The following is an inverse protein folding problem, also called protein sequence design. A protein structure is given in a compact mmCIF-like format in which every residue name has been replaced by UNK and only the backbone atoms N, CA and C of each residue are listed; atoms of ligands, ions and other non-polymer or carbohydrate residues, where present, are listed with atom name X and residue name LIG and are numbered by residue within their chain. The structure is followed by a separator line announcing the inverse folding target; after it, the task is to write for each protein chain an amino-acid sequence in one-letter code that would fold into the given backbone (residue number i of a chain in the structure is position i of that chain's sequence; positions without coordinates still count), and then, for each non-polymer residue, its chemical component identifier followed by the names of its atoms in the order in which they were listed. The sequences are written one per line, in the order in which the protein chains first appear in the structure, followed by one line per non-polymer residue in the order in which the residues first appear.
data_IF_939764424986
#
_entry.id   IF_939764424986
#
_cell.length_a   1.000
_cell.length_b   1.000
_cell.length_c   1.000
_cell.angle_alpha   90.00
_cell.angle_beta   90.00
_cell.angle_gamma   90.00
#
_symmetry.space_group_name_H-M   'P 1'
#
loop_
_entity.id
_entity.type
_entity.pdbx_description
1 polymer ?
#
# COMPACT_ATOMS: atom_id res chain seq x y z
N UNK A 1 14.14 19.85 23.08
CA UNK A 1 14.12 19.56 20.96
C UNK A 1 13.20 20.10 20.83
N UNK A 2 13.95 21.31 19.64
CA UNK A 2 13.04 21.80 18.51
C UNK A 2 12.40 20.63 18.07
N UNK A 3 11.31 20.02 17.37
CA UNK A 3 10.38 19.83 16.90
C UNK A 3 10.66 20.22 14.96
N UNK A 4 11.49 20.04 14.07
CA UNK A 4 11.32 20.08 13.29
C UNK A 4 10.28 19.65 12.47
N UNK A 5 9.27 20.66 12.27
CA UNK A 5 8.31 20.31 11.47
C UNK A 5 8.82 19.98 10.31
N UNK A 6 8.85 18.94 9.79
CA UNK A 6 9.16 18.26 8.58
C UNK A 6 8.05 19.28 7.08
N UNK A 7 8.69 20.22 6.85
CA UNK A 7 7.81 21.11 5.42
C UNK A 7 8.34 19.97 4.57
N UNK A 8 7.37 19.01 4.20
CA UNK A 8 7.25 18.14 3.54
C UNK A 8 6.40 18.95 2.64
N UNK A 9 6.88 19.53 1.12
CA UNK A 9 6.29 20.03 0.05
C UNK A 9 6.15 19.02 -1.14
N UNK A 10 4.65 18.65 -1.73
CA UNK A 10 4.28 18.04 -2.74
C UNK A 10 2.87 18.38 -3.19
N UNK A 11 2.96 18.27 -4.53
CA UNK A 11 1.46 18.18 -5.78
C UNK A 11 0.75 17.08 -5.56
N UNK A 12 -0.63 18.14 -5.08
CA UNK A 12 -1.53 16.80 -5.21
C UNK A 12 -1.85 16.43 -6.96
N UNK A 13 -1.61 14.87 -7.44
CA UNK A 13 -2.11 14.99 -8.82
C UNK A 13 -3.11 14.23 -8.86
N UNK A 14 -4.17 13.80 -8.02
CA UNK A 14 -4.94 13.46 -8.30
C UNK A 14 -5.91 12.68 -6.85
N UNK A 15 -7.48 12.83 -6.56
CA UNK A 15 -8.53 12.58 -5.53
C UNK A 15 -9.06 11.34 -6.07
N UNK A 16 -8.93 10.21 -5.76
CA UNK A 16 -10.28 9.77 -6.01
C UNK A 16 -10.91 8.87 -4.86
N UNK A 17 -12.50 8.51 -5.45
CA UNK A 17 -13.39 7.93 -4.13
C UNK A 17 -13.64 6.63 -4.31
N UNK A 18 -14.13 5.86 -3.47
CA UNK A 18 -14.83 4.59 -3.79
C UNK A 18 -16.69 4.67 -2.84
N UNK A 19 -17.75 4.98 -3.68
CA UNK A 19 -18.85 5.78 -3.05
C UNK A 19 -19.46 4.11 -2.83
N UNK A 20 -19.27 3.51 -2.37
CA UNK A 20 -20.04 2.05 -2.04
C UNK A 20 -20.61 1.15 -3.69
N UNK A 21 -21.99 1.58 -3.05
CA UNK A 21 -23.07 0.87 -4.58
C UNK A 21 -23.16 1.70 -5.58
N UNK A 22 -22.81 2.87 -5.80
CA UNK A 22 -23.14 3.61 -6.73
C UNK A 22 -22.44 2.90 -8.04
N UNK A 23 -23.07 2.36 -8.86
CA UNK A 23 -22.47 2.20 -10.38
C UNK A 23 -21.66 3.80 -11.03
N UNK A 24 -20.38 3.93 -11.08
CA UNK A 24 -20.02 5.07 -11.75
C UNK A 24 -19.02 4.48 -13.11
N UNK A 25 -19.36 5.33 -14.22
CA UNK A 25 -18.01 5.16 -14.93
C UNK A 25 -16.87 6.26 -15.09
N UNK A 26 -17.05 7.61 -14.07
CA UNK A 26 -16.51 8.31 -13.59
C UNK A 26 -14.92 8.03 -13.07
N UNK A 27 -14.03 8.16 -13.73
CA UNK A 27 -12.73 7.38 -13.15
C UNK A 27 -12.29 7.92 -12.08
N UNK A 28 -12.49 8.95 -11.12
CA UNK A 28 -12.06 9.37 -9.85
C UNK A 28 -13.35 8.77 -9.27
N UNK A 29 -14.03 7.48 -9.46
CA UNK A 29 -14.76 6.94 -8.60
C UNK A 29 -14.09 5.64 -8.83
N UNK A 30 -13.04 5.03 -9.07
CA UNK A 30 -11.85 3.94 -9.25
C UNK A 30 -10.87 3.96 -8.65
N UNK A 31 -11.08 3.98 -7.08
CA UNK A 31 -9.41 3.85 -6.43
C UNK A 31 -8.04 2.85 -6.61
N UNK A 32 -8.99 1.48 -6.94
CA UNK A 32 -8.08 0.57 -7.17
C UNK A 32 -7.53 0.40 -8.88
N UNK A 33 -8.37 1.38 -9.69
CA UNK A 33 -7.78 1.45 -11.14
C UNK A 33 -6.55 2.43 -11.03
N UNK A 34 -6.72 3.38 -10.17
CA UNK A 34 -6.30 4.42 -9.67
C UNK A 34 -4.26 3.84 -9.19
N UNK A 35 -4.56 2.97 -8.21
CA UNK A 35 -3.06 1.91 -7.75
C UNK A 35 -3.05 1.76 -9.05
N UNK A 36 -3.80 1.08 -9.26
CA UNK A 36 -3.04 -0.18 -11.10
C UNK A 36 -2.07 1.01 -11.52
N UNK A 37 -2.81 1.85 -12.14
CA UNK A 37 -1.67 3.08 -12.64
C UNK A 37 -0.57 3.51 -12.42
N UNK A 38 -0.26 3.50 -10.78
CA UNK A 38 0.60 3.83 -10.46
C UNK A 38 1.95 2.84 -10.67
N UNK A 39 1.05 1.09 -10.30
CA UNK A 39 1.86 0.37 -10.50
C UNK A 39 2.70 0.19 -11.91
N UNK A 40 1.56 0.63 -12.80
CA UNK A 40 2.34 0.42 -14.49
C UNK A 40 3.08 1.38 -14.93
N UNK A 41 3.03 2.39 -14.52
CA UNK A 41 3.52 3.41 -14.21
C UNK A 41 5.19 3.49 -13.47
N UNK A 42 5.44 2.77 -12.94
CA UNK A 42 6.28 2.61 -11.65
C UNK A 42 7.63 2.35 -12.77
N UNK A 43 9.01 2.46 -12.51
CA UNK A 43 10.18 2.33 -13.01
C UNK A 43 11.25 1.52 -12.26
N UNK A 44 11.32 2.17 -10.95
CA UNK A 44 12.84 1.77 -10.15
C UNK A 44 12.04 1.36 -8.88
N UNK A 45 10.94 1.65 -8.26
CA UNK A 45 10.71 0.93 -6.76
C UNK A 45 9.15 1.25 -6.56
N UNK A 46 8.70 0.29 -5.91
CA UNK A 46 7.59 0.40 -5.12
C UNK A 46 6.82 0.02 -3.95
N UNK A 47 7.07 0.42 -2.81
CA UNK A 47 7.39 0.57 -1.60
C UNK A 47 6.15 -0.01 -0.78
N UNK A 48 5.16 -0.67 0.04
CA UNK A 48 3.78 -0.75 0.17
C UNK A 48 3.61 -1.15 1.53
N UNK A 49 2.69 -0.23 2.48
CA UNK A 49 2.39 -0.34 3.81
C UNK A 49 0.79 -0.15 3.76
N UNK A 50 0.43 -1.20 3.47
CA UNK A 50 -0.90 -2.66 3.78
C UNK A 50 -1.63 -2.74 4.46
N UNK A 51 -2.92 -2.37 5.97
CA UNK A 51 -3.64 -3.39 6.44
C UNK A 51 -4.11 -4.35 5.52
N UNK A 52 -5.09 -3.95 4.65
CA UNK A 52 -5.82 -5.42 4.00
C UNK A 52 -6.03 -5.16 2.48
N UNK A 53 -4.81 -6.24 1.71
CA UNK A 53 -4.89 -7.01 0.31
C UNK A 53 -5.74 -8.24 0.30
N UNK A 54 -6.78 -7.52 -0.38
CA UNK A 54 -8.00 -8.99 -1.46
C UNK A 54 -8.17 -8.40 -2.41
N UNK A 55 -7.71 -7.17 -3.33
CA UNK A 55 -8.15 -6.75 -4.46
C UNK A 55 -6.84 -8.00 -5.50
N UNK A 56 -7.59 -8.41 -6.04
CA UNK A 56 -6.85 -9.66 -7.41
C UNK A 56 -5.75 -8.66 -7.94
N UNK A 57 -6.50 -7.71 -8.89
CA UNK A 57 -6.33 -6.71 -9.51
C UNK A 57 -5.18 -5.40 -9.51
N UNK A 58 -4.82 -5.74 -7.94
CA UNK A 58 -3.62 -4.30 -7.70
C UNK A 58 -2.67 -5.37 -7.34
N UNK A 59 -2.95 -6.70 -7.16
CA UNK A 59 -1.78 -7.95 -6.62
C UNK A 59 -1.32 -8.10 -7.95
N UNK A 60 -2.14 -8.42 -8.55
CA UNK A 60 -1.40 -8.85 -10.70
C UNK A 60 -0.93 -7.19 -11.05
N UNK A 61 -0.66 -6.27 -10.49
CA UNK A 61 -0.75 -4.81 -10.97
C UNK A 61 1.21 -5.25 -10.34
N UNK A 62 1.26 -5.56 -9.06
CA UNK A 62 2.21 -5.51 -8.46
C UNK A 62 3.01 -6.57 -9.37
N UNK A 63 2.72 -7.99 -9.20
CA UNK A 63 3.25 -8.52 -9.98
C UNK A 63 3.94 -8.18 -11.44
N UNK A 64 3.27 -7.86 -12.16
CA UNK A 64 3.67 -6.80 -13.66
C UNK A 64 4.44 -5.98 -13.39
N UNK A 65 4.47 -5.36 -12.17
CA UNK A 65 5.77 -4.61 -11.89
C UNK A 65 7.26 -5.15 -11.88
N UNK A 66 7.01 -5.86 -10.83
CA UNK A 66 8.27 -6.77 -10.72
C UNK A 66 8.67 -7.50 -11.57
N UNK A 67 7.97 -8.13 -12.65
CA UNK A 67 8.36 -9.03 -13.63
C UNK A 67 9.27 -7.92 -14.50
N UNK A 68 8.65 -6.69 -14.70
CA UNK A 68 9.08 -5.66 -15.58
C UNK A 68 10.23 -4.86 -14.74
N UNK A 69 10.90 -5.43 -13.38
CA UNK A 69 12.33 -4.97 -12.70
C UNK A 69 11.87 -4.14 -11.78
N UNK A 70 10.97 -3.73 -11.58
CA UNK A 70 10.56 -3.04 -10.89
C UNK A 70 11.10 -3.87 -8.91
N UNK A 71 11.37 -2.86 -8.27
CA UNK A 71 11.35 -3.59 -6.50
C UNK A 71 10.44 -3.46 -6.29
N UNK A 72 9.65 -4.08 -5.71
CA UNK A 72 8.22 -4.60 -4.87
C UNK A 72 8.71 -4.73 -4.14
N UNK A 73 8.03 -4.24 -2.68
CA UNK A 73 7.98 -4.83 -1.44
C UNK A 73 7.11 -4.05 -0.45
N UNK A 74 6.26 -4.91 0.15
CA UNK A 74 4.68 -5.15 0.76
C UNK A 74 5.15 -5.27 2.28
N UNK A 75 4.88 -4.69 3.10
CA UNK A 75 4.69 -4.49 4.79
C UNK A 75 2.54 -4.31 4.62
N UNK A 76 2.66 -6.02 5.36
CA UNK A 76 1.44 -5.98 6.06
C UNK A 76 1.29 -6.28 7.28
N UNK A 77 -0.52 -6.09 8.18
CA UNK A 77 -0.77 -7.27 9.18
C UNK A 77 -0.65 -8.07 9.08
N UNK A 78 0.14 -8.39 10.24
CA UNK A 78 0.05 -9.75 10.79
C UNK A 78 -1.10 -10.62 11.44
N UNK A 79 -2.57 -9.91 12.10
CA UNK A 79 -3.53 -10.69 12.05
C UNK A 79 -4.17 -10.37 11.20
N UNK A 80 -4.30 -9.73 9.99
CA UNK A 80 -4.85 -9.63 8.78
C UNK A 80 -4.49 -10.72 7.73
N UNK A 81 -3.18 -11.23 7.59
CA UNK A 81 -2.12 -12.25 6.84
C UNK A 81 -2.19 -13.27 7.86
N UNK A 82 -2.87 -13.28 8.60
CA UNK A 82 -3.02 -15.17 9.09
C UNK A 82 -4.18 -15.21 10.04
N UNK A 83 -4.77 -14.56 9.48
CA UNK A 83 -6.21 -15.13 10.04
C UNK A 83 -7.20 -16.03 9.53
N UNK A 84 -7.62 -16.89 9.87
CA UNK A 84 -8.15 -18.03 9.15
C UNK A 84 -9.91 -17.26 8.49
N UNK A 85 -10.07 -16.41 9.20
CA UNK A 85 -10.82 -15.65 8.62
C UNK A 85 -10.69 -14.94 7.46
N UNK A 86 -10.07 -14.54 6.90
CA UNK A 86 -9.23 -13.74 5.76
C UNK A 86 -8.33 -14.91 4.77
N UNK A 87 -8.82 -16.13 4.22
CA UNK A 87 -7.83 -16.80 3.97
C UNK A 87 -7.71 -16.20 2.11
N UNK A 88 -7.99 -15.38 1.96
CA UNK A 88 -7.76 -14.29 0.50
C UNK A 88 -6.67 -13.67 0.64
N UNK A 89 -6.43 -13.01 1.77
CA UNK A 89 -5.12 -12.33 1.72
C UNK A 89 -4.00 -13.15 1.89
N UNK A 90 -3.89 -14.32 2.95
CA UNK A 90 -3.17 -15.41 2.99
C UNK A 90 -2.34 -15.64 1.33
N UNK A 91 -3.58 -16.07 0.37
CA UNK A 91 -3.20 -16.77 -0.75
C UNK A 91 -2.48 -15.46 -1.65
N UNK A 92 -2.75 -14.38 -1.41
CA UNK A 92 -2.22 -13.55 -2.17
C UNK A 92 -1.22 -13.19 -1.85
N UNK A 93 -0.69 -12.84 -0.82
CA UNK A 93 0.59 -12.58 -0.19
C UNK A 93 1.44 -14.04 -0.47
N UNK A 94 1.32 -15.03 -0.65
CA UNK A 94 1.90 -16.40 -0.95
C UNK A 94 2.18 -16.36 -2.47
N UNK A 95 1.08 -15.38 -3.41
CA UNK A 95 1.01 -15.38 -5.03
C UNK A 95 2.22 -14.65 -4.70
N UNK A 96 2.34 -13.48 -4.73
CA UNK A 96 3.61 -11.91 -4.34
C UNK A 96 4.69 -12.80 -3.95
N UNK A 97 4.95 -13.48 -2.87
CA UNK A 97 6.34 -14.36 -2.74
C UNK A 97 6.42 -14.86 -3.39
N UNK A 98 5.99 -16.03 -4.18
CA UNK A 98 6.17 -16.89 -5.16
C UNK A 98 6.33 -16.02 -6.49
N UNK A 99 6.10 -14.75 -6.76
CA UNK A 99 6.49 -14.09 -8.08
C UNK A 99 7.63 -12.97 -7.76
N UNK A 100 8.46 -13.26 -6.33
CA UNK A 100 9.85 -12.07 -6.03
C UNK A 100 9.12 -11.13 -5.49
N UNK A 101 8.58 -10.85 -4.97
CA UNK A 101 8.26 -9.58 -4.55
C UNK A 101 8.54 -10.24 -3.12
N UNK A 102 9.07 -9.40 -2.62
CA UNK A 102 9.40 -8.94 -0.97
C UNK A 102 8.49 -8.49 -0.06
N UNK A 103 7.78 -9.55 0.66
CA UNK A 103 6.66 -9.28 1.40
C UNK A 103 6.96 -9.60 3.07
N UNK A 104 6.98 -8.72 4.24
CA UNK A 104 6.96 -8.78 5.71
C UNK A 104 5.61 -8.69 5.98
N UNK A 105 5.54 -9.50 6.98
CA UNK A 105 4.35 -9.56 7.54
C UNK A 105 4.44 -8.81 9.04
N UNK A 106 3.98 -7.60 9.28
CA UNK A 106 4.33 -6.81 10.66
C UNK A 106 3.67 -7.62 11.82
N UNK A 107 5.12 -7.59 12.59
CA UNK A 107 4.10 -8.39 14.25
C UNK A 107 3.32 -7.74 14.83
N UNK A 108 2.53 -8.07 15.61
CA UNK A 108 1.72 -7.87 16.70
C UNK A 108 2.51 -7.53 17.62
N UNK A 109 3.00 -6.35 17.98
CA UNK A 109 3.29 -5.96 19.36
C UNK A 109 2.22 -4.99 20.60
N UNK A 110 1.57 -4.19 19.87
CA UNK A 110 0.70 -3.50 20.78
C UNK A 110 -0.35 -2.65 20.31
N UNK A 111 -0.20 -2.58 18.74
CA UNK A 111 -1.12 -2.22 17.34
C UNK A 111 -0.83 -2.68 16.15
N UNK A 112 -2.06 -2.73 15.83
CA UNK A 112 -2.31 -2.78 14.19
C UNK A 112 -1.20 -1.72 13.51
N UNK A 113 -0.90 -2.54 12.57
CA UNK A 113 -0.04 -2.34 11.07
C UNK A 113 -1.68 -1.76 10.17
N UNK A 114 -2.35 -0.33 10.50
CA UNK A 114 -2.83 0.42 9.77
C UNK A 114 -3.11 1.16 8.46
N UNK A 115 -2.21 1.17 8.41
CA UNK A 115 -1.86 2.36 6.78
C UNK A 115 -2.33 1.46 5.90
N UNK A 116 -2.60 2.75 4.73
CA UNK A 116 -2.97 1.94 3.39
C UNK A 116 -1.90 2.86 2.41
N UNK A 117 -0.56 2.85 2.12
CA UNK A 117 0.14 3.39 1.53
C UNK A 117 0.88 2.55 0.42
N UNK A 118 1.14 3.71 -0.81
CA UNK A 118 2.24 3.18 -1.32
C UNK A 118 3.13 4.21 -2.20
N UNK A 119 4.56 3.94 -2.27
CA UNK A 119 5.44 4.79 -2.34
C UNK A 119 5.91 4.66 -3.81
N UNK A 120 6.03 5.34 -4.59
CA UNK A 120 7.05 4.72 -6.22
C UNK A 120 7.73 5.51 -6.47
N UNK A 121 8.51 5.07 -6.87
CA UNK A 121 10.22 5.77 -7.40
C UNK A 121 10.59 6.84 -6.86
N UNK A 122 10.14 6.52 -5.12
CA UNK A 122 10.78 7.59 -4.44
C UNK A 122 10.40 9.09 -4.55
N UNK A 123 8.92 9.10 -5.16
CA UNK A 123 8.37 10.79 -5.48
C UNK A 123 7.24 10.69 -5.44
N UNK A 124 6.19 9.80 -5.58
CA UNK A 124 4.83 9.88 -5.55
C UNK A 124 4.54 8.78 -4.64
N UNK A 125 3.62 9.08 -3.88
CA UNK A 125 3.14 8.78 -2.48
C UNK A 125 1.12 8.46 -2.49
N UNK A 126 0.49 7.23 -2.66
CA UNK A 126 -0.77 6.85 -2.56
C UNK A 126 -1.43 6.69 -0.87
N UNK A 127 -2.28 7.67 -0.22
CA UNK A 127 -2.34 7.22 1.07
C UNK A 127 -3.98 7.60 0.76
N UNK A 128 -4.90 7.07 2.22
CA UNK A 128 -5.94 7.42 2.23
C UNK A 128 -6.59 6.75 3.18
N UNK A 129 -8.07 6.36 3.24
CA UNK A 129 -8.86 5.15 4.06
C UNK A 129 -9.27 3.86 3.43
N UNK A 130 -8.54 3.96 1.67
CA UNK A 130 -9.05 2.96 0.93
C UNK A 130 -8.14 1.88 1.05
N UNK A 131 -8.86 0.64 2.41
CA UNK A 131 -7.82 -0.47 1.86
C UNK A 131 -8.52 -1.30 0.87
N UNK A 132 -6.94 -2.07 0.56
CA UNK A 132 -6.91 -2.39 -1.13
C UNK A 132 -7.88 -3.76 -1.41
N UNK A 133 -8.69 -3.67 -1.09
CA UNK A 133 -9.68 -4.66 -1.24
C UNK A 133 -11.09 -4.67 -2.16
N UNK A 134 -11.66 -5.31 -2.69
CA UNK A 134 -12.81 -5.52 -3.29
C UNK A 134 -14.35 -5.50 -2.71
N UNK A 135 -13.92 -5.16 -1.16
CA UNK A 135 -15.02 -4.52 -0.36
C UNK A 135 -14.82 -3.05 -0.54
N UNK A 136 -13.93 -2.38 -0.50
CA UNK A 136 -13.41 -1.13 -0.02
C UNK A 136 -13.81 -0.60 -1.51
N UNK A 137 -14.07 -1.03 -2.74
CA UNK A 137 -14.07 -0.74 -3.64
C UNK A 137 -15.56 -0.61 -4.58
N UNK A 138 -16.26 -1.41 -3.99
CA UNK A 138 -17.45 -1.84 -4.02
C UNK A 138 -18.49 -1.65 -3.11
N UNK A 139 -18.34 -1.42 -1.84
CA UNK A 139 -19.44 -1.48 -0.89
C UNK A 139 -19.25 -0.28 0.24
N UNK A 140 -17.71 0.31 0.78
CA UNK A 140 -18.12 1.44 1.28
C UNK A 140 -17.56 3.04 0.55
N UNK A 141 -17.45 4.16 1.55
CA UNK A 141 -17.60 4.66 0.90
C UNK A 141 -15.93 5.53 1.57
N UNK A 142 -15.20 5.13 0.38
CA UNK A 142 -13.37 5.47 0.74
C UNK A 142 -12.79 6.69 -0.27
N UNK A 143 -11.74 6.88 0.09
CA UNK A 143 -11.22 7.91 -0.69
C UNK A 143 -9.14 7.37 -0.75
N UNK A 144 -8.96 8.36 -1.65
CA UNK A 144 -7.53 7.87 -1.93
C UNK A 144 -6.85 9.25 -2.47
N UNK A 145 -5.64 9.77 -2.02
CA UNK A 145 -5.11 10.86 -2.71
C UNK A 145 -3.81 10.24 -2.66
N UNK A 146 -3.28 10.99 -4.04
CA UNK A 146 -2.00 10.84 -5.05
C UNK A 146 -1.65 12.00 -4.53
N UNK A 147 -0.44 12.04 -4.06
CA UNK A 147 0.66 13.34 -4.00
C UNK A 147 2.13 12.48 -4.85
N UNK A 148 2.55 13.80 -5.40
CA UNK A 148 3.77 13.82 -5.89
C UNK A 148 4.94 14.98 -4.97
N UNK A 149 6.14 14.21 -4.64
CA UNK A 149 6.87 14.96 -4.40
C UNK A 149 7.71 14.06 -3.55
N UNK A 150 9.40 14.49 -3.96
CA UNK A 150 10.26 13.26 -3.05
C UNK A 150 10.21 13.90 -1.44
N UNK A 151 10.06 14.88 -1.02
CA UNK A 151 10.00 14.97 0.20
C UNK A 151 9.11 13.93 0.82
N UNK A 152 7.17 14.52 0.77
CA UNK A 152 6.81 13.36 0.91
C UNK A 152 6.96 12.04 0.84
N UNK A 153 7.34 11.42 -0.13
CA UNK A 153 8.16 10.18 -0.50
C UNK A 153 9.06 9.80 0.73
N UNK A 154 9.92 10.81 0.73
CA UNK A 154 11.02 10.05 1.36
C UNK A 154 10.81 10.64 3.28
N UNK A 155 9.80 11.01 3.69
CA UNK A 155 8.90 10.97 4.97
C UNK A 155 8.02 9.80 5.24
N UNK A 156 7.39 9.35 4.14
CA UNK A 156 6.25 8.29 4.17
C UNK A 156 7.21 7.00 4.24
N UNK A 157 8.43 7.18 3.25
CA UNK A 157 9.50 5.98 3.57
C UNK A 157 10.14 5.68 4.87
N UNK A 158 10.90 7.07 5.30
CA UNK A 158 11.41 6.94 6.77
C UNK A 158 9.89 6.54 7.66
N UNK A 159 8.82 7.22 8.06
CA UNK A 159 8.41 7.12 8.74
C UNK A 159 7.27 6.23 9.09
N UNK A 160 7.12 5.48 7.76
CA UNK A 160 5.95 4.29 7.60
C UNK A 160 6.72 2.90 7.28
N UNK A 161 7.51 2.88 5.97
CA UNK A 161 7.94 1.63 5.51
C UNK A 161 8.76 1.04 6.13
N UNK A 162 10.22 1.65 6.50
CA UNK A 162 11.36 1.73 7.20
C UNK A 162 10.95 1.32 8.54
N UNK A 163 10.28 1.75 9.45
CA UNK A 163 9.78 2.42 10.43
C UNK A 163 9.18 0.57 10.77
N UNK A 164 7.98 0.50 9.64
CA UNK A 164 7.06 -0.75 10.46
C UNK A 164 8.84 -2.21 10.16
N UNK A 165 9.79 -2.22 8.61
CA UNK A 165 10.66 -2.77 8.96
C UNK A 165 11.24 -3.18 9.93
N UNK A 166 12.04 -1.86 10.33
CA UNK A 166 13.40 -2.08 11.38
C UNK A 166 12.48 -2.58 12.72
N UNK A 167 10.85 -2.61 13.01
CA UNK A 167 10.29 -3.65 14.02
C UNK A 167 10.41 -4.81 14.18
N UNK A 168 10.40 -5.26 12.67
CA UNK A 168 10.13 -6.54 12.28
C UNK A 168 11.56 -7.43 12.99
N UNK A 169 12.53 -6.81 12.85
CA UNK A 169 13.97 -6.96 13.12
C UNK A 169 14.58 -7.22 14.22
N UNK A 170 13.54 -6.53 15.17
CA UNK A 170 13.98 -6.41 16.99
C UNK A 170 13.18 -7.74 17.81
N UNK A 171 12.28 -8.16 16.80
CA UNK A 171 12.10 -9.74 17.52
C UNK A 171 12.49 -10.88 17.11
N UNK A 172 13.63 -11.29 18.10
CA UNK A 172 14.49 -12.76 17.61
C UNK A 172 13.72 -13.66 17.56
N UNK A 173 13.85 -14.68 16.69
CA UNK A 173 12.83 -16.01 16.14
C UNK A 173 12.82 -16.37 17.38
N UNK A 174 11.19 -16.90 17.91
CA UNK A 174 10.83 -17.68 18.87
C UNK A 174 11.34 -19.13 18.62
#
# INVERSE_FOLDING_TARGET
MPTERLAAHGTVRGVFFSLGTTPSHDPQLDCAKAIIDLFNAARKTAHVAIFTLTERRIVDAMIAARKRGVTVAVVTDAEQSQSPENPVQKQLIEKLRQAGVAVHVAVKQTALMHNKVGIFDGKTVCTGSFNWTRAAEKRYDENLLIVDGTQVAAAYEKFVFQRILTRETLVPPG
#
